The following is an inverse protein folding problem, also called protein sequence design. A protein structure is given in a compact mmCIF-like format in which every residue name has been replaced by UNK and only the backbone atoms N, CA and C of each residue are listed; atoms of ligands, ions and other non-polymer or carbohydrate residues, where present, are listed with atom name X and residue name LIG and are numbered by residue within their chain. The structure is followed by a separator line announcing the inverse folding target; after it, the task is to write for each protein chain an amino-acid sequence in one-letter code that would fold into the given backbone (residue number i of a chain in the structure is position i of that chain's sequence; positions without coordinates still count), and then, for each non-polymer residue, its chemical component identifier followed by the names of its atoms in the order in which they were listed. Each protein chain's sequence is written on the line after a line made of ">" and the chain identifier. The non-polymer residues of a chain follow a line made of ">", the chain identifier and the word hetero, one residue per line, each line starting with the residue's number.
data_IF_830127100652
#
_entry.id   IF_830127100652
#
_cell.length_a   1.000
_cell.length_b   1.000
_cell.length_c   1.000
_cell.angle_alpha   90.00
_cell.angle_beta   90.00
_cell.angle_gamma   90.00
#
_symmetry.space_group_name_H-M   'P 1'
#
loop_
_entity.id
_entity.type
_entity.pdbx_description
1 polymer ?
#
# COMPACT_ATOMS: atom_id res chain seq x y z
N UNK A 1 -2.91 -4.47 -6.59
CA UNK A 1 -2.12 -3.30 -6.57
C UNK A 1 -0.90 -3.57 -5.90
N UNK A 2 -0.28 -4.08 -5.25
CA UNK A 2 0.93 -4.84 -4.19
C UNK A 2 1.79 -4.97 -5.08
N UNK A 3 1.92 -5.34 -6.14
CA UNK A 3 3.52 -5.18 -6.84
C UNK A 3 3.88 -3.79 -6.94
N UNK A 4 3.00 -2.65 -7.36
CA UNK A 4 3.51 -1.47 -7.46
C UNK A 4 4.47 -1.36 -6.70
N UNK A 5 4.47 -1.63 -5.17
CA UNK A 5 5.42 -0.98 -3.92
C UNK A 5 6.84 -1.58 -4.55
N UNK A 6 7.02 -2.41 -5.54
CA UNK A 6 8.43 -2.72 -6.16
C UNK A 6 9.01 -1.41 -7.04
N UNK A 7 7.95 -0.87 -7.78
CA UNK A 7 8.01 0.99 -7.91
C UNK A 7 8.25 1.50 -7.24
N UNK A 8 7.87 1.55 -6.23
CA UNK A 8 7.84 2.73 -4.91
C UNK A 8 9.49 2.47 -4.57
N UNK A 9 9.39 1.36 -4.07
CA UNK A 9 11.01 0.73 -3.33
C UNK A 9 11.80 1.00 -4.19
N UNK A 10 12.01 1.24 -5.38
CA UNK A 10 13.01 1.54 -6.56
C UNK A 10 13.02 3.16 -6.59
N UNK A 11 11.89 3.82 -6.43
CA UNK A 11 11.51 5.39 -6.79
C UNK A 11 12.30 6.12 -5.16
N UNK A 12 12.46 4.85 -4.27
CA UNK A 12 12.74 5.48 -2.66
C UNK A 12 14.64 4.73 -2.71
N UNK A 13 15.08 4.47 -3.52
CA UNK A 13 16.37 3.65 -3.42
C UNK A 13 16.41 3.00 -2.25
N UNK A 14 15.10 2.32 -1.69
CA UNK A 14 15.28 0.97 -0.92
C UNK A 14 14.96 -0.32 -1.63
N UNK A 15 15.27 -1.32 -0.99
CA UNK A 15 15.32 -2.82 -1.53
C UNK A 15 13.75 -3.07 -0.72
N UNK A 16 13.31 -3.74 -2.21
CA UNK A 16 12.33 -4.37 -2.24
C UNK A 16 12.64 -5.96 -2.09
N UNK A 17 11.34 -6.55 -1.13
CA UNK A 17 11.70 -8.18 -0.94
C UNK A 17 10.18 -8.49 -0.80
N UNK A 18 8.89 -9.28 -1.75
CA UNK A 18 8.15 -9.72 -1.88
C UNK A 18 7.97 -11.18 -0.94
N UNK A 19 6.79 -10.96 -0.69
CA UNK A 19 6.53 -12.02 0.32
C UNK A 19 5.12 -12.87 -0.68
N UNK A 20 5.44 -14.19 -1.35
CA UNK A 20 4.16 -14.34 -2.22
C UNK A 20 2.98 -15.27 -1.01
N UNK A 21 2.19 -14.54 -0.77
CA UNK A 21 0.73 -15.55 0.02
C UNK A 21 -0.28 -16.12 -0.72
N UNK A 22 -0.85 -16.77 -0.14
CA UNK A 22 -2.17 -17.70 -1.05
C UNK A 22 -3.30 -16.85 -0.48
N UNK A 23 -3.33 -15.65 -0.07
CA UNK A 23 -4.32 -14.86 0.09
C UNK A 23 -5.55 -15.46 1.01
N UNK A 24 -4.99 -15.53 2.03
CA UNK A 24 -6.39 -16.74 3.30
C UNK A 24 -5.59 -15.55 4.45
N UNK A 25 -6.32 -15.10 5.06
CA UNK A 25 -6.58 -13.94 5.78
C UNK A 25 -5.99 -14.40 7.01
N UNK A 26 -6.29 -15.32 7.58
CA UNK A 26 -5.58 -16.58 9.01
C UNK A 26 -4.15 -16.90 8.90
N UNK A 27 -3.42 -16.80 7.90
CA UNK A 27 -1.97 -17.46 7.45
C UNK A 27 -1.17 -16.29 6.85
N UNK A 28 -1.45 -14.99 6.25
CA UNK A 28 -0.69 -14.16 5.73
C UNK A 28 -0.03 -13.56 7.28
N UNK A 29 -0.24 -13.59 8.26
CA UNK A 29 0.88 -13.22 9.35
C UNK A 29 1.97 -14.41 9.58
N UNK A 30 1.76 -15.76 9.32
CA UNK A 30 2.52 -16.89 9.18
C UNK A 30 3.54 -16.92 8.02
N UNK A 31 2.76 -16.37 6.71
CA UNK A 31 3.24 -16.25 5.49
C UNK A 31 4.62 -15.46 5.63
N UNK A 32 4.11 -14.29 6.04
CA UNK A 32 5.00 -13.14 6.33
C UNK A 32 6.34 -13.66 7.17
N UNK A 33 5.81 -14.06 8.34
CA UNK A 33 6.91 -14.55 8.80
C UNK A 33 7.76 -15.90 8.59
N UNK A 34 7.69 -16.74 8.02
CA UNK A 34 7.90 -17.78 7.33
C UNK A 34 9.14 -16.88 6.09
N UNK A 35 8.53 -16.12 5.33
CA UNK A 35 9.07 -15.04 4.13
C UNK A 35 10.26 -14.72 4.97
N UNK A 36 10.37 -13.63 6.50
CA UNK A 36 11.11 -13.42 7.06
C UNK A 36 12.47 -14.00 7.64
N UNK A 37 12.17 -15.34 7.82
CA UNK A 37 12.73 -16.45 8.33
C UNK A 37 13.52 -16.88 6.79
N UNK A 38 12.95 -17.76 6.11
CA UNK A 38 13.97 -17.80 5.08
C UNK A 38 14.21 -17.51 3.78
N UNK A 39 13.85 -16.68 3.56
CA UNK A 39 13.52 -15.53 2.14
C UNK A 39 12.12 -16.27 1.48
N UNK A 40 11.56 -15.51 -0.23
CA UNK A 40 11.18 -15.68 -0.34
C UNK A 40 11.93 -16.47 -1.89
N UNK A 41 10.77 -17.67 -2.35
CA UNK A 41 11.87 -18.07 -3.17
C UNK A 41 11.09 -17.66 -4.79
N UNK A 42 12.77 -17.54 -5.18
CA UNK A 42 12.43 -16.50 -6.60
C UNK A 42 11.64 -16.86 -7.53
N UNK A 43 11.60 -18.82 -7.79
CA UNK A 43 10.74 -18.79 -8.62
C UNK A 43 8.96 -18.86 -8.31
N UNK A 44 8.42 -18.66 -6.76
CA UNK A 44 7.19 -18.13 -6.73
C UNK A 44 6.72 -16.63 -6.95
N UNK A 45 7.99 -15.70 -7.28
CA UNK A 45 7.51 -14.01 -7.46
C UNK A 45 7.58 -14.60 -8.93
N UNK A 46 8.31 -14.93 -9.66
CA UNK A 46 8.60 -14.96 -10.91
C UNK A 46 6.72 -15.65 -11.57
N UNK A 47 7.24 -17.26 -10.76
CA UNK A 47 5.53 -17.27 -11.24
C UNK A 47 4.17 -16.56 -10.62
N UNK A 48 4.08 -15.71 -9.62
CA UNK A 48 3.00 -14.77 -9.28
C UNK A 48 2.58 -13.82 -10.45
N UNK A 49 4.03 -13.43 -11.09
CA UNK A 49 4.20 -12.23 -11.81
C UNK A 49 3.54 -12.71 -13.32
N UNK A 50 3.96 -13.65 -13.96
CA UNK A 50 3.96 -14.85 -15.00
C UNK A 50 2.73 -15.12 -15.64
N UNK A 51 1.48 -15.79 -14.28
CA UNK A 51 0.46 -15.86 -14.45
C UNK A 51 -0.14 -14.81 -14.68
N UNK A 52 0.18 -13.47 -14.38
CA UNK A 52 -0.68 -12.20 -14.78
C UNK A 52 -0.05 -11.32 -15.76
N UNK A 53 0.90 -11.90 -16.54
CA UNK A 53 1.68 -11.27 -17.62
C UNK A 53 2.17 -9.97 -17.26
N UNK A 54 2.48 -9.64 -15.93
CA UNK A 54 3.40 -8.13 -15.29
C UNK A 54 4.74 -8.78 -15.43
N UNK A 55 5.69 -8.20 -15.43
CA UNK A 55 7.44 -8.09 -15.35
C UNK A 55 7.25 -7.72 -13.83
N UNK A 56 8.40 -8.45 -12.89
CA UNK A 56 8.54 -7.98 -12.07
C UNK A 56 9.34 -6.59 -11.84
N UNK A 57 9.18 -5.80 -10.71
CA UNK A 57 10.06 -4.62 -10.85
C UNK A 57 11.47 -6.14 -9.81
N UNK A 58 12.69 -4.77 -10.00
CA UNK A 58 14.03 -5.42 -8.98
C UNK A 58 13.40 -5.75 -7.66
N UNK A 59 13.58 -6.93 -7.18
CA UNK A 59 13.70 -7.34 -5.99
C UNK A 59 14.87 -8.20 -5.53
N UNK A 60 14.59 -8.22 -3.94
CA UNK A 60 15.70 -9.64 -3.26
C UNK A 60 14.95 -10.16 -2.85
N UNK A 61 15.71 -11.60 -2.51
CA UNK A 61 15.05 -12.74 -1.43
C UNK A 61 15.58 -13.13 -0.70
N UNK A 62 16.87 -12.25 -0.42
CA UNK A 62 17.98 -11.60 0.78
C UNK A 62 17.50 -11.36 1.48
N UNK A 63 17.60 -12.15 2.92
CA UNK A 63 17.05 -11.32 4.12
C UNK A 63 18.22 -10.65 4.83
N UNK A 64 18.26 -8.85 5.34
CA UNK A 64 19.60 -8.25 5.94
C UNK A 64 19.92 -9.29 7.38
N UNK A 65 21.16 -9.89 7.41
CA UNK A 65 21.15 -10.52 8.58
C UNK A 65 21.71 -9.56 9.80
N UNK A 66 20.69 -8.82 9.98
CA UNK A 66 21.33 -7.58 10.82
C UNK A 66 20.27 -6.71 11.29
N UNK A 67 18.99 -6.98 10.60
CA UNK A 67 17.52 -6.44 11.07
C UNK A 67 17.49 -6.59 12.72
N UNK A 68 17.22 -5.40 13.34
CA UNK A 68 17.01 -5.49 14.50
C UNK A 68 15.05 -4.73 14.86
N UNK A 69 14.67 -4.65 13.70
CA UNK A 69 13.07 -4.03 14.09
C UNK A 69 12.60 -3.63 13.04
N UNK A 70 11.34 -4.05 13.39
CA UNK A 70 10.21 -4.08 12.11
C UNK A 70 9.37 -2.70 11.84
N UNK A 71 9.23 -2.09 10.89
CA UNK A 71 8.20 -0.68 11.01
C UNK A 71 7.16 -1.56 10.56
N UNK A 72 5.50 -1.27 10.99
CA UNK A 72 4.23 -1.62 10.41
C UNK A 72 3.43 -0.25 10.44
N UNK A 73 2.77 -0.48 8.99
CA UNK A 73 1.45 0.69 8.58
C UNK A 73 0.35 0.39 9.32
N UNK A 74 0.10 -0.28 9.81
CA UNK A 74 -0.88 -1.31 10.26
C UNK A 74 -1.87 0.68 11.44
N UNK A 75 -2.47 0.90 11.59
CA UNK A 75 -3.11 2.15 12.15
C UNK A 75 -3.81 1.66 12.97
N UNK A 76 -5.10 0.57 12.77
CA UNK A 76 -5.95 0.82 13.78
C UNK A 76 -6.57 -0.59 14.20
N UNK A 77 -6.25 -1.90 13.50
CA UNK A 77 -6.70 -3.15 14.08
C UNK A 77 -5.88 -4.32 14.80
N UNK A 78 -6.16 -3.64 16.19
CA UNK A 78 -5.90 -4.44 17.30
C UNK A 78 -5.35 -5.96 17.02
N UNK A 79 -6.43 -6.44 16.30
CA UNK A 79 -6.01 -8.00 16.21
C UNK A 79 -4.69 -8.18 14.92
N UNK A 80 -4.99 -7.31 14.21
CA UNK A 80 -3.74 -7.64 13.15
C UNK A 80 -2.10 -7.42 13.89
N UNK A 81 -2.63 -6.06 14.44
CA UNK A 81 -1.40 -5.87 15.55
C UNK A 81 -0.45 -6.62 16.46
N UNK A 82 -1.47 -7.41 17.18
CA UNK A 82 -1.21 -8.18 18.32
C UNK A 82 -0.66 -9.33 17.98
N UNK A 83 -0.95 -9.84 16.63
CA UNK A 83 -0.45 -11.39 15.62
C UNK A 83 0.71 -10.54 15.06
N UNK A 84 1.44 -9.65 14.90
CA UNK A 84 2.47 -9.07 14.40
C UNK A 84 3.36 -8.66 15.43
N UNK A 85 3.07 -8.34 16.43
CA UNK A 85 3.85 -8.29 18.09
C UNK A 85 4.02 -9.48 18.35
N UNK A 86 3.25 -10.71 18.45
CA UNK A 86 3.82 -11.95 18.55
C UNK A 86 4.91 -12.50 17.31
N UNK A 87 4.63 -12.28 15.96
CA UNK A 87 5.95 -12.73 15.31
C UNK A 87 6.96 -11.91 15.40
N UNK A 88 7.14 -10.58 15.99
CA UNK A 88 8.28 -9.56 16.08
C UNK A 88 8.62 -10.39 17.38
N UNK A 89 7.76 -10.79 18.48
CA UNK A 89 8.21 -11.55 19.68
C UNK A 89 9.33 -12.63 19.22
N UNK A 90 8.79 -13.47 18.64
CA UNK A 90 9.91 -14.78 18.14
C UNK A 90 10.67 -14.84 17.21
N UNK A 91 10.69 -13.67 16.20
CA UNK A 91 11.94 -13.24 15.99
C UNK A 91 13.32 -12.76 16.43
N UNK A 92 12.99 -12.17 17.48
CA UNK A 92 13.52 -11.54 17.99
C UNK A 92 14.02 -10.08 17.94
N UNK A 93 13.08 -9.28 17.32
CA UNK A 93 13.19 -7.90 16.94
C UNK A 93 12.03 -7.15 17.12
N UNK A 94 12.51 -5.51 17.60
CA UNK A 94 11.76 -4.53 18.08
C UNK A 94 10.51 -3.93 16.84
N UNK A 95 9.00 -3.48 17.34
CA UNK A 95 8.18 -3.40 16.52
C UNK A 95 8.10 -1.96 16.97
N UNK A 96 7.78 -1.05 15.72
CA UNK A 96 7.49 0.38 15.68
C UNK A 96 6.08 0.44 14.80
N UNK A 97 5.34 1.16 15.53
CA UNK A 97 3.85 1.35 14.51
C UNK A 97 3.46 2.71 14.60
N UNK A 98 4.38 3.61 13.67
CA UNK A 98 4.27 5.32 14.16
C UNK A 98 3.26 5.88 13.59
N UNK A 99 2.02 5.04 13.17
CA UNK A 99 0.87 5.90 12.74
C UNK A 99 -0.17 5.35 13.63
N UNK A 100 0.04 5.13 14.57
CA UNK A 100 -1.23 3.55 15.70
C UNK A 100 -1.73 5.00 16.08
N UNK A 101 -3.57 4.62 16.21
CA UNK A 101 -4.44 5.62 16.93
C UNK A 101 -3.68 7.38 15.72
N UNK A 102 -3.24 7.05 15.23
CA UNK A 102 -3.11 8.26 14.49
C UNK A 102 -4.75 8.99 13.91
N UNK A 103 -5.32 10.74 14.03
CA UNK A 103 -5.98 11.03 14.11
C UNK A 103 -6.15 10.72 12.07
N UNK A 104 -6.91 10.37 11.72
CA UNK A 104 -7.55 10.09 10.31
C UNK A 104 -7.19 11.56 9.55
N UNK A 105 -7.92 12.27 9.87
CA UNK A 105 -8.00 13.75 9.15
C UNK A 105 -6.81 14.32 9.21
N UNK A 106 -6.13 14.60 10.27
CA UNK A 106 -4.82 14.98 10.67
C UNK A 106 -4.11 14.26 9.99
N UNK A 107 -3.91 13.22 9.44
CA UNK A 107 -2.73 12.44 9.02
C UNK A 107 -3.00 12.36 7.23
N UNK A 108 -4.20 12.67 6.91
CA UNK A 108 -4.39 12.71 5.75
C UNK A 108 -4.17 14.36 4.79
N UNK A 109 -4.30 15.01 5.80
CA UNK A 109 -3.73 16.62 5.45
C UNK A 109 -2.43 16.84 6.01
N UNK A 110 -2.07 16.08 6.56
CA UNK A 110 -0.36 16.03 6.58
C UNK A 110 0.69 15.39 5.55
N UNK A 111 0.05 14.42 5.21
CA UNK A 111 0.34 14.04 3.55
C UNK A 111 0.76 14.29 2.48
N UNK A 112 -0.83 15.42 2.26
CA UNK A 112 -0.74 16.47 1.24
C UNK A 112 0.28 17.30 1.57
N UNK A 113 0.01 17.74 2.67
CA UNK A 113 1.18 19.14 2.66
C UNK A 113 2.18 18.65 2.66
N UNK A 114 3.04 17.74 2.88
CA UNK A 114 4.24 16.80 2.94
C UNK A 114 4.53 16.37 1.34
N UNK A 115 3.64 16.83 0.21
CA UNK A 115 3.39 16.85 -1.17
C UNK A 115 3.42 15.06 -1.73
N UNK A 116 3.09 14.13 -0.65
CA UNK A 116 2.90 13.46 -1.08
C UNK A 116 1.60 12.90 -2.36
N UNK A 117 1.83 12.21 -3.08
CA UNK A 117 0.33 12.34 -4.10
C UNK A 117 -0.13 10.80 -4.18
N UNK A 118 -1.29 10.56 -4.00
CA UNK A 118 -1.63 9.53 -3.72
C UNK A 118 -3.11 9.39 -4.62
N UNK A 119 -2.82 7.88 -5.02
CA UNK A 119 -4.15 7.94 -6.43
C UNK A 119 -4.87 6.81 -5.44
N UNK A 120 -6.31 6.61 -5.51
CA UNK A 120 -7.40 6.12 -5.38
C UNK A 120 -7.36 4.60 -6.17
N UNK A 121 -6.86 3.73 -5.59
CA UNK A 121 -6.97 2.38 -6.20
C UNK A 121 -8.47 1.74 -6.74
N UNK A 122 -8.89 1.58 -5.33
CA UNK A 122 -10.15 0.72 -4.93
C UNK A 122 -11.29 1.59 -4.34
N UNK A 123 -12.64 1.25 -4.55
CA UNK A 123 -13.36 2.31 -3.60
C UNK A 123 -14.45 0.93 -3.33
N UNK A 124 -14.83 1.03 -1.53
CA UNK A 124 -16.01 -0.24 -1.73
C UNK A 124 -16.37 0.37 -0.84
N UNK A 125 -16.96 1.97 -0.18
CA UNK A 125 -18.02 2.13 0.23
C UNK A 125 -19.00 3.60 -0.40
N UNK A 126 -19.84 3.59 0.54
CA UNK A 126 -21.27 4.26 0.15
C UNK A 126 -20.44 5.81 -0.52
N UNK A 127 -21.03 6.60 -0.64
CA UNK A 127 -21.02 8.07 -0.91
C UNK A 127 -19.70 7.90 -1.70
N UNK A 128 -18.80 6.72 -2.17
CA UNK A 128 -17.60 7.32 -3.15
C UNK A 128 -17.83 6.73 -4.63
N UNK A 129 -18.44 7.56 -5.43
CA UNK A 129 -18.89 6.82 -6.71
C UNK A 129 -17.41 6.51 -7.47
N UNK A 130 -18.00 6.38 -8.54
CA UNK A 130 -16.66 5.89 -10.39
C UNK A 130 -15.57 6.71 -10.15
N UNK A 131 -15.98 7.82 -10.06
CA UNK A 131 -15.08 9.32 -10.37
C UNK A 131 -13.89 9.01 -9.12
N UNK A 132 -13.82 8.50 -8.31
CA UNK A 132 -13.14 8.92 -7.16
C UNK A 132 -12.03 7.84 -7.45
N UNK A 133 -12.13 6.53 -8.37
CA UNK A 133 -11.03 5.55 -8.89
C UNK A 133 -10.42 6.11 -9.79
N UNK A 134 -9.07 6.05 -9.78
CA UNK A 134 -8.08 6.38 -10.37
C UNK A 134 -7.64 7.76 -10.38
N UNK A 135 -8.84 8.52 -9.21
CA UNK A 135 -8.22 10.33 -8.78
C UNK A 135 -7.12 9.98 -7.68
N UNK A 136 -6.17 11.31 -8.08
CA UNK A 136 -5.19 11.84 -7.27
C UNK A 136 -6.00 12.40 -6.39
N UNK A 137 -5.62 12.13 -4.91
CA UNK A 137 -5.95 13.45 -3.97
C UNK A 137 -4.76 13.98 -3.46
N UNK A 138 -5.55 15.28 -4.03
CA UNK A 138 -5.14 16.83 -3.81
C UNK A 138 -5.74 17.53 -2.54
N UNK A 139 -5.39 18.97 -2.09
CA UNK A 139 -5.90 19.70 -1.62
C UNK A 139 -7.59 20.09 -1.75
N UNK A 140 -7.78 20.02 -2.93
CA UNK A 140 -9.44 20.19 -3.34
C UNK A 140 -9.91 18.51 -2.90
N UNK A 141 -9.50 17.38 -3.60
CA UNK A 141 -10.19 16.35 -3.32
C UNK A 141 -10.04 15.65 -2.22
N UNK A 142 -9.38 16.22 -1.23
CA UNK A 142 -9.32 16.07 0.39
C UNK A 142 -10.33 16.31 0.92
N UNK A 143 -10.44 18.14 0.47
CA UNK A 143 -12.03 18.86 1.11
C UNK A 143 -13.33 17.84 0.62
N UNK A 144 -13.30 17.56 -0.11
CA UNK A 144 -14.15 16.53 -0.87
C UNK A 144 -14.32 15.41 -0.35
N UNK A 145 -13.61 14.54 0.24
CA UNK A 145 -13.72 13.17 0.84
C UNK A 145 -13.85 13.46 2.16
N UNK A 146 -12.89 14.26 2.69
CA UNK A 146 -13.13 15.11 4.37
C UNK A 146 -14.90 15.26 4.40
N UNK A 147 -15.63 15.93 3.18
CA UNK A 147 -17.23 16.14 3.57
C UNK A 147 -18.00 14.94 3.68
N UNK A 148 -17.59 14.10 2.43
CA UNK A 148 -17.83 12.61 1.88
C UNK A 148 -17.94 11.68 3.20
N UNK A 149 -16.67 11.73 3.99
CA UNK A 149 -16.29 10.99 4.84
C UNK A 149 -17.91 11.56 6.16
N UNK A 150 -17.96 12.68 6.61
CA UNK A 150 -18.87 12.84 7.48
C UNK A 150 -20.05 12.79 7.68
N UNK A 151 -20.81 12.85 6.07
CA UNK A 151 -21.41 12.49 5.56
C UNK A 151 -22.49 10.88 5.23
N UNK A 152 -21.21 10.54 5.02
CA UNK A 152 -21.44 8.78 4.53
C UNK A 152 -20.84 8.00 5.87
N UNK A 153 -20.09 8.63 7.01
CA UNK A 153 -19.67 8.44 8.23
C UNK A 153 -18.39 7.15 8.29
N UNK A 154 -17.39 7.33 6.86
CA UNK A 154 -16.48 6.43 7.06
C UNK A 154 -15.25 7.18 7.07
N UNK A 155 -14.31 6.15 7.15
CA UNK A 155 -12.95 6.63 7.48
C UNK A 155 -12.16 7.22 6.48
N UNK A 156 -11.62 8.59 6.35
CA UNK A 156 -11.27 9.46 5.56
C UNK A 156 -9.65 9.00 5.14
N UNK A 157 -9.30 8.74 6.11
CA UNK A 157 -8.11 7.97 5.72
C UNK A 157 -7.85 6.19 4.83
N UNK A 158 -9.43 6.02 4.50
CA UNK A 158 -9.77 4.06 4.26
C UNK A 158 -9.23 3.48 5.20
N UNK A 159 -9.37 3.18 6.37
CA UNK A 159 -8.62 2.21 7.33
C UNK A 159 -9.44 1.30 7.65
N UNK A 160 -11.47 1.33 7.09
CA UNK A 160 -11.82 0.52 7.27
C UNK A 160 -12.49 -0.31 6.00
N UNK A 161 -11.30 0.06 5.33
CA UNK A 161 -11.50 -0.56 3.69
C UNK A 161 -12.55 0.24 2.98
N UNK A 162 -12.80 1.37 3.08
CA UNK A 162 -13.19 2.14 2.46
C UNK A 162 -13.24 2.54 1.05
N UNK A 163 -11.53 2.54 0.77
CA UNK A 163 -10.90 2.59 0.09
C UNK A 163 -9.52 2.82 -0.21
N UNK A 164 -9.01 2.45 -1.24
CA UNK A 164 -7.55 1.50 -1.18
C UNK A 164 -6.46 2.90 -1.91
N UNK A 165 -5.26 3.26 -1.93
CA UNK A 165 -4.64 3.80 -2.40
C UNK A 165 -2.93 3.66 -2.53
N UNK A 166 -2.58 3.72 -3.87
CA UNK A 166 -1.19 3.78 -3.77
C UNK A 166 -0.40 5.58 -3.88
N UNK A 167 0.74 5.47 -3.30
CA UNK A 167 1.44 6.95 -3.35
C UNK A 167 2.13 6.62 -5.00
N UNK A 168 2.26 7.34 -5.55
CA UNK A 168 3.11 7.81 -6.62
C UNK A 168 4.30 9.32 -7.01
N UNK A 169 4.11 9.87 -5.81
CA UNK A 169 5.33 10.68 -5.35
C UNK A 169 5.08 11.23 -3.79
N UNK A 170 6.37 11.28 -3.11
CA UNK A 170 6.58 12.03 -2.04
C UNK A 170 8.35 12.33 -1.78
N UNK A 171 7.96 12.78 -0.17
CA UNK A 171 9.34 13.61 -0.11
C UNK A 171 10.51 12.70 -0.55
N UNK A 172 9.98 11.08 0.03
CA UNK A 172 11.45 10.00 -0.02
C UNK A 172 11.06 9.13 -1.34
N UNK A 173 10.87 9.88 -2.72
CA UNK A 173 10.89 9.22 -3.92
C UNK A 173 12.01 10.39 -4.62
N UNK A 174 12.81 9.57 -5.04
CA UNK A 174 14.02 10.46 -5.64
C UNK A 174 13.57 10.99 -7.03
N UNK A 175 12.03 10.09 -8.02
CA UNK A 175 11.44 10.38 -8.65
C UNK A 175 10.21 9.69 -9.03
N UNK A 176 8.95 10.43 -9.28
CA UNK A 176 7.48 10.25 -9.26
C UNK A 176 7.62 8.85 -10.00
N UNK A 177 6.28 8.27 -9.99
CA UNK A 177 6.16 6.80 -10.34
C UNK A 177 4.46 7.18 -10.84
N UNK A 178 3.97 6.70 -12.08
CA UNK A 178 3.15 6.48 -12.83
C UNK A 178 2.62 5.14 -12.51
N UNK A 179 1.31 5.03 -13.04
CA UNK A 179 0.23 3.84 -13.25
C UNK A 179 -0.55 3.50 -14.30
N UNK A 180 -0.63 2.73 -15.03
CA UNK A 180 -1.49 2.40 -16.08
C UNK A 180 -2.98 1.47 -15.93
N UNK A 181 -4.02 1.37 -16.37
CA UNK A 181 -4.53 0.17 -15.72
C UNK A 181 -6.64 0.66 -16.29
N UNK A 182 -7.23 -0.14 -16.03
CA UNK A 182 -8.51 0.41 -16.91
C UNK A 182 -9.43 0.38 -15.19
N UNK A 183 -10.73 0.59 -15.20
CA UNK A 183 -11.55 1.33 -14.28
C UNK A 183 -12.39 0.44 -15.10
N UNK A 184 -12.99 -0.22 -13.33
CA UNK A 184 -14.11 -1.23 -13.58
C UNK A 184 -14.84 -0.62 -12.32
N UNK A 185 -16.27 -0.85 -12.63
CA UNK A 185 -16.97 -0.45 -11.31
C UNK A 185 -18.32 -1.83 -11.55
N UNK A 186 -18.81 -1.99 -10.27
CA UNK A 186 -19.67 -3.73 -10.13
C UNK A 186 -20.51 -3.39 -9.10
N UNK A 187 -21.61 -2.53 -8.99
CA UNK A 187 -22.42 -2.56 -7.69
C UNK A 187 -22.22 -0.88 -7.45
N UNK A 188 -21.60 -1.14 -5.80
CA UNK A 188 -20.97 0.38 -5.31
C UNK A 188 -19.48 -0.55 -4.82
N UNK A 189 -18.84 -1.26 -5.77
CA UNK A 189 -17.55 -0.93 -5.77
C UNK A 189 -16.73 -0.63 -7.28
N UNK A 190 -15.02 -0.26 -7.01
CA UNK A 190 -14.72 0.07 -8.14
C UNK A 190 -13.12 -0.38 -7.92
N UNK A 191 -12.49 -0.68 -9.04
CA UNK A 191 -11.70 -1.30 -8.60
C UNK A 191 -10.21 -0.83 -10.40
N UNK A 192 -9.56 0.26 -9.93
CA UNK A 192 -8.67 0.34 -11.18
C UNK A 192 -7.31 -1.21 -11.37
N UNK A 193 -7.87 -1.41 -12.43
CA UNK A 193 -7.13 -3.01 -12.57
C UNK A 193 -5.48 -2.42 -13.29
N UNK A 194 -5.13 -1.97 -12.34
CA UNK A 194 -3.44 -1.67 -12.65
C UNK A 194 -2.61 -2.83 -13.54
N UNK A 195 -2.16 -2.49 -14.63
CA UNK A 195 -1.45 -2.81 -16.09
C UNK A 195 -0.76 -2.78 -16.22
N UNK A 196 0.07 -1.77 -15.98
CA UNK A 196 1.48 -0.97 -16.05
C UNK A 196 2.10 -0.10 -14.72
N UNK A 197 3.10 -0.07 -14.46
CA UNK A 197 3.63 1.03 -13.46
C UNK A 197 5.22 1.63 -14.09
N UNK A 198 5.45 2.27 -13.35
CA UNK A 198 7.11 2.71 -13.73
C UNK A 198 7.24 4.10 -13.42
N UNK A 199 8.93 4.54 -13.51
CA UNK A 199 9.58 5.94 -13.67
C UNK A 199 8.02 6.64 -14.32
N UNK A 200 7.48 7.70 -13.75
CA UNK A 200 6.87 9.24 -14.66
C UNK A 200 8.10 10.01 -15.57
N UNK A 201 7.79 9.84 -16.67
CA UNK A 201 8.30 10.80 -17.23
C UNK A 201 8.17 12.28 -17.25
N UNK A 202 9.02 13.15 -17.01
CA UNK A 202 9.28 14.07 -16.27
C UNK A 202 8.47 15.67 -17.28
N UNK A 203 7.44 15.26 -17.12
CA UNK A 203 6.60 16.36 -18.00
C UNK A 203 5.14 16.53 -16.83
N UNK A 204 4.95 16.25 -15.97
CA UNK A 204 3.85 16.56 -14.62
C UNK A 204 4.35 17.15 -13.74
N UNK A 205 4.91 17.99 -13.40
CA UNK A 205 5.47 18.95 -12.35
C UNK A 205 4.53 20.11 -12.22
#
# INVERSE_FOLDING_TARGET
>A
SSWVSGHQSKAMGVPWMPIVGNGEQEQEVRELEDGLIAGERPESVESWFEKRGLVPPTYTSEIPSDWDSLVVGAIRSDYQKTRIEQMAHRLGVSIHTPLWHHDSESHMRDLVAHGFRLKITSVSSDGLGEDWVGRVIDDSSLGELIALSDSHRFHVDGEGGEYETIVLDGPCFEYPIHVVGEVTWSGSRGLLAISEAGPSESSDK
#
